data_IF_040526738060
#
_entry.id   IF_040526738060
#
_cell.length_a   1.000
_cell.length_b   1.000
_cell.length_c   1.000
_cell.angle_alpha   90.00
_cell.angle_beta   90.00
_cell.angle_gamma   90.00
#
_symmetry.space_group_name_H-M   'P 1'
#
loop_
_entity.id
_entity.type
_entity.pdbx_description
1 polymer ?
#
# COMPACT_ATOMS: atom_id res chain seq x y z
N UNK A 1 -5.64 -21.32 13.75
CA UNK A 1 -6.07 -19.94 13.09
C UNK A 1 -4.94 -18.78 13.01
N UNK A 2 -4.95 -18.48 11.69
CA UNK A 2 -3.67 -17.38 11.10
C UNK A 2 -4.08 -16.37 12.27
N UNK A 3 -3.06 -15.82 12.82
CA UNK A 3 -2.64 -14.76 13.46
C UNK A 3 -3.17 -13.44 12.85
N UNK A 4 -3.90 -12.54 13.58
CA UNK A 4 -3.63 -11.20 12.96
C UNK A 4 -2.33 -10.41 13.18
N UNK A 5 -1.24 -9.47 12.64
CA UNK A 5 -0.47 -8.95 12.56
C UNK A 5 -0.96 -7.68 12.95
N UNK A 6 0.25 -6.81 14.25
CA UNK A 6 -0.44 -5.45 15.35
C UNK A 6 -0.33 -4.63 13.79
N UNK A 7 -1.16 -3.41 14.10
CA UNK A 7 -1.54 -2.34 13.23
C UNK A 7 -1.31 -1.58 13.92
N UNK A 8 -0.06 -0.26 13.46
CA UNK A 8 0.50 -0.19 12.47
C UNK A 8 1.39 -1.39 12.40
N UNK A 9 1.90 -1.84 10.96
CA UNK A 9 3.13 -3.01 10.78
C UNK A 9 3.65 -2.55 9.89
N UNK A 10 5.34 -2.94 10.49
CA UNK A 10 6.34 -2.13 9.29
C UNK A 10 7.06 -3.42 9.49
N UNK A 11 7.82 -3.25 8.18
CA UNK A 11 8.93 -4.42 8.00
C UNK A 11 9.84 -3.43 7.18
N UNK A 12 10.75 -3.89 7.55
CA UNK A 12 12.38 -3.58 6.58
C UNK A 12 12.80 -4.01 5.51
N UNK A 13 13.49 -3.26 4.20
CA UNK A 13 13.56 -3.59 3.40
C UNK A 13 14.57 -3.06 3.11
N UNK A 14 15.87 -3.47 3.45
CA UNK A 14 17.82 -2.84 3.26
C UNK A 14 18.17 -3.16 2.14
N UNK A 15 17.86 -4.09 1.59
CA UNK A 15 17.98 -3.69 -0.34
C UNK A 15 17.17 -3.61 -0.98
N UNK A 16 16.09 -2.45 -0.43
CA UNK A 16 15.00 -1.99 -1.10
C UNK A 16 13.93 -2.93 -1.96
N UNK A 17 13.91 -2.33 -3.01
CA UNK A 17 12.63 -3.07 -3.83
C UNK A 17 13.32 -2.52 -5.27
N UNK A 18 13.51 -4.15 -5.87
CA UNK A 18 13.35 -4.42 -7.55
C UNK A 18 12.42 -4.21 -8.19
N UNK A 19 12.93 -4.15 -9.74
CA UNK A 19 11.94 -4.41 -10.79
C UNK A 19 11.25 -6.23 -10.50
N UNK A 20 10.25 -6.52 -10.20
CA UNK A 20 9.91 -7.71 -10.37
C UNK A 20 9.62 -7.90 -8.63
N UNK A 21 9.87 -7.09 -7.80
CA UNK A 21 9.62 -7.53 -6.33
C UNK A 21 8.41 -7.70 -6.31
N UNK A 22 7.40 -8.24 -5.52
CA UNK A 22 6.19 -8.49 -5.43
C UNK A 22 5.58 -8.30 -3.83
N UNK A 23 4.89 -7.75 -3.62
CA UNK A 23 4.57 -7.42 -1.94
C UNK A 23 2.93 -7.84 -2.14
N UNK A 24 2.78 -8.83 -0.82
CA UNK A 24 1.26 -9.52 -1.34
C UNK A 24 0.83 -9.09 0.17
N UNK A 25 -0.18 -8.53 0.63
CA UNK A 25 -1.25 -8.03 1.60
C UNK A 25 -2.50 -8.60 1.81
N UNK A 26 -2.57 -9.21 2.36
CA UNK A 26 -4.18 -10.04 3.02
C UNK A 26 -4.48 -9.53 4.18
N UNK A 27 -5.83 -9.33 4.18
CA UNK A 27 -6.80 -8.89 5.57
C UNK A 27 -8.06 -8.71 5.36
N UNK A 28 -8.81 -8.31 6.71
CA UNK A 28 -10.43 -7.90 6.58
C UNK A 28 -10.38 -6.27 6.86
N UNK A 29 -11.38 -5.58 6.05
CA UNK A 29 -12.00 -4.46 6.20
C UNK A 29 -12.56 -5.01 7.44
N UNK A 30 -12.82 -4.21 8.25
CA UNK A 30 -13.73 -4.10 9.42
C UNK A 30 -15.17 -3.37 9.05
N UNK A 31 -15.97 -3.30 10.05
CA UNK A 31 -17.33 -2.89 9.70
C UNK A 31 -17.39 -1.73 9.52
N UNK A 32 -16.66 -1.18 10.77
CA UNK A 32 -17.01 0.76 10.73
C UNK A 32 -15.37 1.38 10.44
N UNK A 33 -14.52 0.74 9.34
CA UNK A 33 -13.43 1.20 8.81
C UNK A 33 -14.01 2.34 7.66
N UNK A 34 -13.00 3.54 8.06
CA UNK A 34 -13.22 4.55 7.24
C UNK A 34 -11.74 4.60 6.17
N UNK A 35 -10.84 4.39 6.31
CA UNK A 35 -9.47 4.24 5.52
C UNK A 35 -8.49 3.43 6.06
N UNK A 36 -7.87 2.48 5.35
CA UNK A 36 -6.99 2.20 5.41
C UNK A 36 -5.17 2.08 4.24
N UNK A 37 -3.78 2.14 4.94
CA UNK A 37 -3.11 2.29 4.04
C UNK A 37 -1.99 1.68 4.03
N UNK A 38 -1.37 1.52 2.65
CA UNK A 38 -0.05 0.98 2.56
C UNK A 38 0.82 1.98 2.13
N UNK A 39 1.91 2.51 2.92
CA UNK A 39 3.02 3.02 1.99
C UNK A 39 4.44 2.12 2.37
N UNK A 40 5.17 2.43 0.70
CA UNK A 40 6.38 2.19 0.48
C UNK A 40 7.76 3.71 1.16
N UNK A 41 7.90 3.22 2.51
CA UNK A 41 9.00 4.70 3.11
C UNK A 41 10.32 4.83 2.32
N UNK A 42 10.92 5.60 2.03
CA UNK A 42 12.21 5.78 1.98
C UNK A 42 13.10 5.57 2.73
N UNK A 43 13.01 5.55 4.03
CA UNK A 43 13.39 5.58 5.57
C UNK A 43 12.19 4.72 6.68
N UNK A 44 12.85 4.59 7.78
CA UNK A 44 12.26 3.58 8.72
C UNK A 44 11.55 4.93 9.93
N UNK A 45 12.20 5.62 9.79
CA UNK A 45 11.72 7.06 10.56
C UNK A 45 10.66 7.81 10.45
N UNK A 46 10.30 8.49 11.52
CA UNK A 46 8.47 9.41 11.42
C UNK A 46 8.60 10.59 10.40
N UNK A 47 7.69 10.31 9.50
CA UNK A 47 8.12 11.49 8.61
C UNK A 47 9.35 11.02 7.17
N UNK A 48 9.34 10.12 7.13
CA UNK A 48 10.37 9.24 5.85
C UNK A 48 9.53 9.96 4.58
N UNK A 49 9.82 10.03 3.81
CA UNK A 49 9.05 10.03 2.28
C UNK A 49 8.34 8.76 1.94
N UNK A 50 7.34 8.92 0.88
CA UNK A 50 6.49 7.95 0.68
C UNK A 50 6.59 8.29 -0.77
N UNK A 51 7.23 6.62 -1.56
CA UNK A 51 7.97 6.64 -2.92
C UNK A 51 6.12 6.41 -3.46
N UNK A 52 5.21 5.01 -2.81
CA UNK A 52 3.77 5.31 -2.56
C UNK A 52 3.07 5.23 -1.55
N UNK A 53 2.19 5.83 -1.79
CA UNK A 53 1.24 6.02 -0.45
C UNK A 53 -0.10 5.74 -1.34
N UNK A 54 -1.15 3.84 -0.68
CA UNK A 54 -2.22 3.31 -1.53
C UNK A 54 -3.06 3.46 -0.52
N UNK A 55 -4.01 4.47 -0.74
CA UNK A 55 -5.05 4.86 0.50
C UNK A 55 -6.72 4.69 0.04
N UNK A 56 -6.92 3.14 0.00
CA UNK A 56 -8.65 2.80 0.16
C UNK A 56 -8.83 3.81 1.22
N UNK A 57 -10.21 4.43 0.88
CA UNK A 57 -11.22 5.01 1.55
C UNK A 57 -12.50 4.62 1.60
N UNK A 58 -12.48 3.93 2.75
CA UNK A 58 -14.06 3.72 2.39
C UNK A 58 -15.64 4.45 2.92
N UNK A 59 -15.28 5.73 3.53
CA UNK A 59 -15.89 6.60 3.54
C UNK A 59 -16.12 7.80 2.25
N UNK A 60 -15.41 7.57 1.69
CA UNK A 60 -15.52 8.24 0.19
C UNK A 60 -15.83 7.47 -1.13
N UNK A 61 -15.81 6.44 -0.77
CA UNK A 61 -15.84 5.04 -1.53
C UNK A 61 -14.48 5.60 -2.92
N UNK A 62 -13.39 5.16 -2.62
CA UNK A 62 -12.66 5.98 -3.43
C UNK A 62 -10.96 5.27 -2.78
N UNK A 63 -10.36 5.41 -3.62
CA UNK A 63 -8.63 4.69 -3.33
C UNK A 63 -7.57 5.59 -4.00
N UNK A 64 -7.21 6.35 -2.66
CA UNK A 64 -6.19 7.08 -3.53
C UNK A 64 -4.87 6.79 -3.73
N UNK A 65 -3.65 7.36 -4.70
CA UNK A 65 -2.85 7.09 -4.92
C UNK A 65 -1.47 8.26 -4.60
N UNK A 66 -0.58 8.31 -4.13
CA UNK A 66 0.24 9.57 -3.97
C UNK A 66 1.46 9.70 -3.44
N UNK A 67 2.25 10.22 -3.84
CA UNK A 67 3.83 10.53 -2.86
C UNK A 67 3.82 11.42 -1.92
N UNK A 68 4.86 11.13 -0.85
CA UNK A 68 5.03 11.86 -0.01
C UNK A 68 6.63 12.49 -0.20
N UNK A 69 7.09 13.54 -0.43
CA UNK A 69 8.48 13.80 -1.10
C UNK A 69 8.65 15.58 -0.46
N UNK A 70 9.74 15.34 0.33
CA UNK A 70 10.18 16.90 1.50
C UNK A 70 9.14 17.30 1.83
N UNK A 71 8.34 16.69 2.67
CA UNK A 71 7.27 16.89 3.57
C UNK A 71 5.59 17.29 2.77
N UNK A 72 5.77 17.39 1.74
CA UNK A 72 4.85 17.69 0.70
C UNK A 72 4.45 16.65 0.13
N UNK A 73 2.69 16.35 0.50
CA UNK A 73 2.12 15.17 -0.78
C UNK A 73 1.83 16.23 -2.15
N UNK A 74 1.93 15.25 -3.16
CA UNK A 74 2.14 15.73 -4.53
C UNK A 74 0.73 15.36 -5.04
N UNK A 75 0.60 15.17 -6.30
CA UNK A 75 -0.75 15.72 -6.51
C UNK A 75 -1.70 13.97 -6.73
N UNK A 76 -2.78 14.04 -5.96
CA UNK A 76 -3.72 12.78 -5.62
C UNK A 76 -3.62 12.21 -7.49
N UNK A 77 -3.81 10.90 -7.18
CA UNK A 77 -4.16 9.68 -8.46
C UNK A 77 -5.19 9.23 -7.44
N UNK A 78 -6.80 8.86 -8.29
CA UNK A 78 -7.57 8.10 -8.17
C UNK A 78 -7.52 6.83 -9.18
N UNK A 79 -7.78 5.97 -8.44
CA UNK A 79 -8.38 4.59 -9.46
C UNK A 79 -9.66 4.38 -9.74
N UNK A 80 -10.49 3.54 -9.89
CA UNK A 80 -11.39 3.52 -10.61
C UNK A 80 -12.09 2.89 -9.69
N UNK A 81 -14.08 2.80 -9.06
CA UNK A 81 -14.39 2.06 -8.48
C UNK A 81 -13.51 1.04 -7.58
N UNK A 82 -13.66 1.61 -6.11
CA UNK A 82 -13.15 0.94 -4.69
C UNK A 82 -13.27 0.02 -4.75
N UNK A 83 -12.37 -1.20 -4.92
CA UNK A 83 -12.71 -2.77 -4.56
C UNK A 83 -12.58 -3.22 -3.52
N UNK A 84 -12.73 -2.52 -2.06
CA UNK A 84 -12.93 -3.12 -0.95
C UNK A 84 -13.94 -2.35 -0.72
N UNK A 85 -14.49 -3.64 0.41
CA UNK A 85 -15.89 -3.49 1.42
C UNK A 85 -15.73 -3.74 2.53
N UNK A 86 -16.12 -3.19 3.46
CA UNK A 86 -16.63 -3.21 4.80
C UNK A 86 -17.51 -4.67 5.45
N UNK A 87 -16.31 -5.29 6.13
CA UNK A 87 -16.94 -6.85 6.22
C UNK A 87 -16.24 -7.64 5.71
N UNK A 88 -15.57 -7.77 4.20
CA UNK A 88 -15.01 -8.23 3.55
C UNK A 88 -13.64 -8.64 3.46
N UNK A 89 -12.79 -9.82 3.14
CA UNK A 89 -11.21 -9.94 3.27
C UNK A 89 -10.86 -9.23 2.10
N UNK A 90 -9.90 -8.94 1.82
CA UNK A 90 -9.02 -8.37 0.56
C UNK A 90 -7.76 -9.56 0.00
N UNK A 91 -6.90 -9.28 -0.98
CA UNK A 91 -5.86 -9.72 -1.31
C UNK A 91 -5.16 -8.77 -2.46
N UNK A 92 -4.21 -8.15 -2.32
CA UNK A 92 -3.44 -7.22 -2.83
C UNK A 92 -2.02 -7.44 -3.28
N UNK A 93 -1.87 -7.26 -4.35
CA UNK A 93 -0.52 -7.25 -4.96
C UNK A 93 -0.27 -5.80 -5.59
N UNK A 94 1.01 -5.53 -4.71
CA UNK A 94 2.13 -4.58 -5.37
C UNK A 94 3.19 -4.79 -5.88
N UNK A 95 3.22 -4.74 -7.14
CA UNK A 95 4.23 -5.01 -7.96
C UNK A 95 5.21 -3.82 -8.66
N UNK A 96 6.56 -4.56 -8.06
CA UNK A 96 7.16 -3.52 -8.68
C UNK A 96 7.66 -3.35 -10.50
N UNK A 97 7.47 -2.73 -11.25
CA UNK A 97 7.93 -2.26 -12.64
C UNK A 97 8.40 -1.44 -13.15
N UNK A 98 9.28 -1.63 -14.13
CA UNK A 98 10.26 -0.56 -14.77
C UNK A 98 9.48 0.46 -14.77
N UNK A 99 8.61 1.25 -15.40
CA UNK A 99 7.51 2.06 -15.23
C UNK A 99 6.89 2.65 -13.55
N UNK A 100 6.77 1.72 -12.68
CA UNK A 100 5.61 2.10 -11.59
C UNK A 100 5.85 1.00 -10.84
N UNK A 101 4.66 1.40 -9.88
CA UNK A 101 3.71 0.03 -9.00
C UNK A 101 2.64 -0.09 -9.44
N UNK A 102 2.64 -1.37 -10.14
CA UNK A 102 1.29 -1.84 -10.18
C UNK A 102 0.21 -2.97 -9.05
N UNK A 103 -0.84 -2.07 -8.90
CA UNK A 103 -1.74 -2.79 -7.98
C UNK A 103 -2.73 -3.48 -8.60
N UNK A 104 -2.37 -4.72 -7.77
CA UNK A 104 -3.44 -6.01 -8.07
C UNK A 104 -4.21 -6.15 -7.12
N UNK A 105 -6.05 -6.59 -7.03
CA UNK A 105 -6.58 -6.39 -5.51
C UNK A 105 -7.55 -7.73 -6.71
N UNK A 106 -7.58 -8.63 -5.93
CA UNK A 106 -8.11 -10.49 -6.08
C UNK A 106 -6.86 -10.50 -7.18
N UNK A 107 -7.96 -10.79 -8.77
CA UNK A 107 -6.99 -11.29 -9.52
C UNK A 107 -7.24 -10.09 -10.96
N UNK A 108 -7.45 -9.48 -10.75
CA UNK A 108 -7.68 -7.63 -11.28
C UNK A 108 -6.84 -6.60 -11.05
N UNK A 109 -5.80 -6.16 -12.52
CA UNK A 109 -5.35 -4.81 -12.29
C UNK A 109 -6.01 -4.02 -11.74
N UNK A 110 -5.67 -3.05 -10.70
CA UNK A 110 -6.11 -1.93 -10.25
C UNK A 110 -5.99 -0.71 -10.66
N UNK A 111 -4.87 -0.44 -11.09
CA UNK A 111 -4.14 0.75 -10.87
C UNK A 111 -3.00 0.53 -11.33
N UNK A 112 -2.04 1.42 -12.00
CA UNK A 112 -0.87 1.19 -11.98
C UNK A 112 -0.22 2.68 -11.88
N UNK A 113 0.30 3.24 -10.83
CA UNK A 113 1.55 3.98 -10.39
C UNK A 113 2.70 4.86 -10.83
N UNK A 114 3.12 5.51 -11.89
CA UNK A 114 3.81 5.89 -12.14
C UNK A 114 5.16 6.27 -11.05
N UNK A 115 6.32 5.82 -11.51
CA UNK A 115 7.25 6.27 -10.17
C UNK A 115 7.28 7.32 -10.26
N UNK A 116 7.41 8.09 -9.12
CA UNK A 116 7.43 9.94 -8.85
C UNK A 116 9.29 9.78 -7.88
N UNK A 117 9.38 8.87 -6.94
CA UNK A 117 10.43 8.78 -6.58
C UNK A 117 11.39 7.09 -7.15
N UNK A 118 12.40 7.13 -7.51
CA UNK A 118 13.12 6.21 -7.85
C UNK A 118 12.69 4.81 -6.85
N UNK A 119 12.21 3.32 -7.08
CA UNK A 119 11.72 2.06 -6.18
C UNK A 119 13.00 2.02 -5.30
N UNK A 120 14.63 2.19 -5.94
CA UNK A 120 15.64 2.16 -4.90
C UNK A 120 15.46 2.88 -4.00
N UNK A 121 15.29 4.12 -3.59
CA UNK A 121 15.04 4.75 -2.29
C UNK A 121 13.94 3.86 -1.68
N UNK A 122 13.16 2.86 -1.51
CA UNK A 122 12.21 2.23 -0.97
C UNK A 122 13.10 1.64 0.10
N UNK A 123 12.95 1.52 1.77
CA UNK A 123 13.37 1.13 2.93
C UNK A 123 12.74 0.44 3.50
N UNK A 124 11.83 0.68 3.70
CA UNK A 124 10.36 0.30 4.22
C UNK A 124 9.00 0.25 3.45
N UNK A 125 8.08 -1.11 3.86
CA UNK A 125 6.91 -0.86 3.88
C UNK A 125 5.67 -0.87 5.19
N UNK A 126 5.30 0.02 5.15
CA UNK A 126 3.95 0.21 6.79
C UNK A 126 2.68 -0.18 6.43
N UNK A 127 2.05 -0.83 6.75
CA UNK A 127 0.84 -1.32 6.76
C UNK A 127 -0.14 -0.21 7.85
N UNK A 128 -1.58 0.61 7.72
CA UNK A 128 -2.00 1.27 8.72
C UNK A 128 -3.46 1.54 8.72
N UNK A 129 -3.68 1.95 9.53
CA UNK A 129 -5.53 2.66 9.58
C UNK A 129 -6.17 1.49 9.51
N UNK A 130 -7.76 1.37 9.53
CA UNK A 130 -8.82 0.35 9.78
C UNK A 130 -8.71 -0.96 8.89
N UNK A 131 -8.16 -1.59 9.04
CA UNK A 131 -7.79 -3.28 8.46
C UNK A 131 -7.85 -3.78 9.90
N UNK A 132 -7.42 -5.11 9.56
CA UNK A 132 -6.84 -6.34 10.12
C UNK A 132 -6.41 -7.30 9.37
N UNK A 133 -4.86 -6.75 9.88
CA UNK A 133 -3.56 -7.53 8.72
C UNK A 133 -3.97 -8.65 9.01
N UNK A 134 -3.81 -9.74 7.64
CA UNK A 134 -3.63 -11.39 8.42
C UNK A 134 -2.21 -11.59 7.85
N UNK A 135 -1.42 -10.90 6.23
CA UNK A 135 -0.21 -11.19 5.91
C UNK A 135 0.07 -10.53 5.13
N UNK A 136 1.32 -10.10 5.44
CA UNK A 136 2.17 -9.27 4.49
C UNK A 136 3.25 -10.08 4.33
N UNK A 137 3.97 -10.03 2.42
CA UNK A 137 5.11 -11.20 2.20
C UNK A 137 5.37 -10.64 1.02
N UNK A 138 6.79 -10.26 1.35
CA UNK A 138 7.51 -9.95 0.11
C UNK A 138 8.25 -11.09 -0.82
N UNK A 139 8.04 -10.93 -1.96
CA UNK A 139 8.71 -11.88 -2.81
C UNK A 139 9.72 -11.46 -3.96
#
# INVERSE_FOLDING_TARGET
MSGTLAVPHKTSLPEGVRVGTVMRIRGVVPDQAGRFYVNLLCGEEPGSEAALHFNPRLDESSVVFNTLEHGAWGREERGPSSPFQRGQPFDVLLITTDEGFKVVVGDLEYHHFRHRIPPTRVRAVEVGGDLQLQLLKIF
#
